data_IF_698885645909
#
_entry.id   IF_698885645909
#
_cell.length_a   1.000
_cell.length_b   1.000
_cell.length_c   1.000
_cell.angle_alpha   90.00
_cell.angle_beta   90.00
_cell.angle_gamma   90.00
#
_symmetry.space_group_name_H-M   'P 1'
#
loop_
_entity.id
_entity.type
_entity.pdbx_description
1 polymer ?
#
# COMPACT_ATOMS: atom_id res chain seq x y z
N UNK A 1 7.94 20.47 3.08
CA UNK A 1 7.13 19.93 3.61
C UNK A 1 6.18 18.88 2.79
N UNK A 2 5.75 17.79 3.28
CA UNK A 2 5.29 16.85 2.66
C UNK A 2 3.70 16.66 3.32
N UNK A 3 2.71 16.98 1.96
CA UNK A 3 1.31 16.95 2.19
C UNK A 3 0.98 15.20 2.20
N UNK A 4 -0.08 15.10 3.39
CA UNK A 4 -0.23 13.54 3.21
C UNK A 4 -1.88 13.15 3.50
N UNK A 5 -2.83 12.18 2.75
CA UNK A 5 -3.39 11.67 3.69
C UNK A 5 -3.73 10.72 3.78
N UNK A 6 -4.21 9.93 5.27
CA UNK A 6 -4.17 8.83 5.65
C UNK A 6 -5.17 8.26 5.40
N UNK A 7 -5.72 6.91 4.78
CA UNK A 7 -6.58 6.15 4.62
C UNK A 7 -6.43 4.51 4.84
N UNK A 8 -7.23 3.74 5.37
CA UNK A 8 -7.18 2.44 5.61
C UNK A 8 -8.06 1.64 4.73
N UNK A 9 -7.94 0.62 4.42
CA UNK A 9 -9.28 -0.72 4.48
C UNK A 9 -8.98 -1.58 4.80
N UNK A 10 -10.19 -1.72 5.83
CA UNK A 10 -10.05 -2.86 6.78
C UNK A 10 -8.76 -3.21 8.05
N UNK A 11 -8.27 -2.27 8.29
CA UNK A 11 -6.91 -1.53 9.31
C UNK A 11 -5.81 -1.74 8.55
N UNK A 12 -5.75 -2.11 6.99
CA UNK A 12 -4.32 -2.12 6.08
C UNK A 12 -4.97 -0.24 5.82
N UNK A 13 -3.75 -0.05 6.54
CA UNK A 13 -3.26 1.43 6.22
C UNK A 13 -2.05 2.46 5.77
N UNK A 14 -2.45 3.51 4.80
CA UNK A 14 -2.00 3.59 3.78
C UNK A 14 -1.74 5.77 3.91
N UNK A 15 -0.57 5.56 3.37
CA UNK A 15 -0.44 7.65 3.24
C UNK A 15 -0.78 8.08 1.61
N UNK A 16 -1.48 8.50 1.70
CA UNK A 16 -2.04 8.63 -0.36
C UNK A 16 -1.22 10.31 -0.15
N UNK A 17 -0.70 10.14 -1.51
CA UNK A 17 0.47 11.42 -1.96
C UNK A 17 -0.08 11.86 -3.01
N UNK A 18 -0.82 13.02 -3.48
CA UNK A 18 -0.84 12.85 -4.75
C UNK A 18 0.08 14.09 -5.04
N UNK A 19 -0.11 12.99 -6.58
CA UNK A 19 1.31 14.06 -7.53
C UNK A 19 0.66 14.14 -8.85
N UNK A 20 -0.45 14.13 -8.83
CA UNK A 20 -1.55 14.35 -10.00
C UNK A 20 -0.57 16.01 -10.76
N UNK A 21 -0.87 16.50 -10.10
CA UNK A 21 0.16 18.22 -10.56
C UNK A 21 1.06 18.49 -10.67
N UNK A 22 2.24 16.83 -10.31
CA UNK A 22 3.78 17.43 -10.64
C UNK A 22 4.09 17.41 -11.88
N UNK A 23 4.71 18.20 -11.98
CA UNK A 23 5.66 17.87 -13.48
C UNK A 23 7.10 17.21 -14.09
N UNK A 24 7.85 17.09 -13.03
CA UNK A 24 8.08 15.49 -12.97
C UNK A 24 7.90 14.67 -11.82
N UNK A 25 7.27 12.96 -12.14
CA UNK A 25 6.59 12.70 -11.49
C UNK A 25 7.82 11.32 -10.37
N UNK A 26 8.91 11.07 -11.02
CA UNK A 26 9.62 10.30 -10.15
C UNK A 26 10.77 11.34 -9.72
N UNK A 27 11.38 12.59 -9.81
CA UNK A 27 12.13 13.66 -8.85
C UNK A 27 11.30 13.70 -7.78
N UNK A 28 10.03 14.75 -7.93
CA UNK A 28 9.50 15.48 -7.03
C UNK A 28 8.77 15.22 -5.89
N UNK A 29 9.15 13.83 -5.33
CA UNK A 29 8.71 13.61 -3.92
C UNK A 29 10.34 12.68 -3.64
N UNK A 30 10.97 12.80 -4.23
CA UNK A 30 12.27 12.02 -3.69
C UNK A 30 12.36 10.82 -2.80
N UNK A 31 11.07 10.08 -3.19
CA UNK A 31 10.98 8.74 -2.79
C UNK A 31 11.91 7.71 -2.67
N UNK A 32 12.79 7.43 -1.62
CA UNK A 32 13.84 6.71 -1.42
C UNK A 32 13.30 5.56 -0.67
N UNK A 33 13.97 4.33 -0.31
CA UNK A 33 13.24 2.95 0.35
C UNK A 33 12.80 3.81 1.92
N UNK A 34 14.67 4.24 2.37
CA UNK A 34 14.88 5.22 3.36
C UNK A 34 13.67 5.78 3.85
N UNK A 35 13.71 6.84 3.09
CA UNK A 35 12.41 7.71 3.54
C UNK A 35 10.91 7.08 3.56
N UNK A 36 10.83 6.11 2.78
CA UNK A 36 9.55 5.34 2.79
C UNK A 36 9.16 4.83 4.49
N UNK A 37 10.81 3.90 4.90
CA UNK A 37 10.65 3.37 6.00
C UNK A 37 10.79 4.03 7.22
N UNK A 38 11.08 5.49 6.98
CA UNK A 38 11.51 6.48 7.90
C UNK A 38 9.61 7.31 7.86
N UNK A 39 8.73 7.17 7.30
CA UNK A 39 7.18 7.74 6.65
C UNK A 39 6.34 6.66 7.55
N UNK A 40 7.11 5.50 7.43
CA UNK A 40 5.96 4.44 7.86
C UNK A 40 5.91 4.04 9.35
N UNK A 41 7.58 4.36 9.99
CA UNK A 41 7.89 3.65 11.56
C UNK A 41 6.49 4.28 12.17
N UNK A 42 5.78 3.73 12.69
CA UNK A 42 4.94 3.70 13.98
C UNK A 42 5.05 4.72 15.30
N UNK A 43 6.56 4.66 15.54
CA UNK A 43 7.16 5.30 16.63
C UNK A 43 7.45 6.79 16.21
N UNK A 44 8.31 6.57 15.01
CA UNK A 44 9.36 7.68 14.71
C UNK A 44 8.94 8.75 13.61
N UNK A 45 7.80 7.82 12.55
CA UNK A 45 7.67 8.32 11.61
C UNK A 45 6.07 8.63 11.54
N UNK A 46 5.08 8.55 10.50
CA UNK A 46 3.57 8.98 10.75
C UNK A 46 3.13 7.13 10.89
N UNK A 47 3.58 6.16 10.60
CA UNK A 47 3.01 4.96 10.55
C UNK A 47 2.31 4.34 9.42
N UNK A 48 2.55 3.92 9.05
CA UNK A 48 1.41 3.17 7.75
C UNK A 48 2.09 1.77 7.28
N UNK A 49 1.19 0.84 6.81
CA UNK A 49 1.91 -0.62 5.99
C UNK A 49 2.26 0.32 4.70
N UNK A 50 2.06 1.18 4.09
CA UNK A 50 2.70 1.84 3.45
C UNK A 50 2.31 3.13 2.18
N UNK A 51 3.07 3.65 1.15
CA UNK A 51 2.48 4.71 0.61
C UNK A 51 2.34 4.39 -0.67
N UNK A 52 0.95 5.14 -0.90
CA UNK A 52 0.41 5.43 -2.56
C UNK A 52 0.50 6.26 -2.90
N UNK A 53 1.24 6.52 -4.01
CA UNK A 53 1.06 7.69 -4.95
C UNK A 53 0.57 7.80 -6.30
N UNK A 54 -0.72 9.08 -6.09
CA UNK A 54 -1.21 9.08 -7.27
C UNK A 54 -0.88 9.72 -8.05
N UNK A 55 -0.60 9.61 -9.44
CA UNK A 55 0.46 10.65 -10.60
C UNK A 55 -0.47 10.30 -12.06
N UNK A 56 0.45 11.31 -13.03
CA UNK A 56 -0.09 11.28 -14.33
C UNK A 56 0.01 9.93 -15.16
N UNK A 57 -1.15 9.77 -15.65
CA UNK A 57 -1.05 8.45 -16.43
C UNK A 57 0.10 8.85 -17.67
N UNK A 58 0.96 7.19 -18.10
CA UNK A 58 1.71 6.99 -18.89
C UNK A 58 1.86 6.61 -20.53
N UNK A 59 0.58 5.59 -20.50
CA UNK A 59 0.54 4.64 -21.51
C UNK A 59 -0.99 5.06 -21.39
N UNK A 60 -1.94 6.13 -21.51
CA UNK A 60 -3.22 6.04 -21.49
C UNK A 60 -3.90 5.63 -20.12
N UNK A 61 -5.36 6.32 -19.76
CA UNK A 61 -5.69 6.26 -18.93
C UNK A 61 -6.32 7.53 -17.92
N UNK A 62 -6.40 7.37 -16.77
CA UNK A 62 -6.92 8.56 -16.13
C UNK A 62 -6.04 9.14 -14.90
N UNK A 63 -5.02 7.80 -14.24
CA UNK A 63 -4.09 8.17 -13.60
C UNK A 63 -3.17 6.74 -13.17
N UNK A 64 -2.27 7.01 -12.70
CA UNK A 64 -1.08 5.43 -12.53
C UNK A 64 -0.85 5.64 -10.48
N UNK A 65 -0.69 4.65 -10.13
CA UNK A 65 -0.67 4.10 -9.14
C UNK A 65 0.68 3.61 -8.95
N UNK A 66 1.49 4.30 -8.13
CA UNK A 66 2.93 3.96 -7.39
C UNK A 66 2.30 3.46 -5.70
N UNK A 67 2.60 2.04 -5.29
CA UNK A 67 2.81 1.66 -4.25
C UNK A 67 3.88 1.08 -3.59
N UNK A 68 4.15 1.18 -2.42
CA UNK A 68 5.73 1.12 -1.61
C UNK A 68 5.13 0.85 -0.18
N UNK A 69 5.41 -0.95 -0.19
CA UNK A 69 5.67 -0.89 1.44
C UNK A 69 6.01 -0.71 2.54
N UNK A 70 5.85 -0.71 4.02
CA UNK A 70 6.67 0.11 4.62
C UNK A 70 8.20 -0.11 4.50
N UNK A 71 8.51 -1.60 3.98
CA UNK A 71 9.70 -1.31 4.05
C UNK A 71 10.67 -0.81 3.38
N UNK A 72 9.96 0.13 2.05
CA UNK A 72 10.47 0.46 1.15
C UNK A 72 10.45 0.07 -0.39
N UNK A 73 10.04 -1.46 -0.54
CA UNK A 73 9.71 -2.43 -1.93
C UNK A 73 8.52 -1.81 -2.93
N UNK A 74 8.54 -1.83 -3.94
CA UNK A 74 7.43 -1.60 -4.97
C UNK A 74 6.38 -2.78 -5.14
N UNK A 75 5.42 -3.38 -4.42
CA UNK A 75 4.76 -4.29 -5.08
C UNK A 75 3.87 -3.58 -6.37
N UNK A 76 3.46 -4.92 -7.05
CA UNK A 76 2.79 -4.71 -8.17
C UNK A 76 1.90 -4.40 -8.08
N UNK A 77 0.77 -4.67 -7.04
CA UNK A 77 -0.98 -3.96 -6.53
C UNK A 77 -0.92 -4.54 -5.36
N UNK A 78 -1.86 -3.89 -4.96
CA UNK A 78 -2.34 -4.02 -3.39
C UNK A 78 -4.23 -3.71 -3.17
N UNK A 79 -5.24 -4.72 -3.46
CA UNK A 79 -6.16 -4.70 -3.74
C UNK A 79 -6.47 -3.69 -2.43
N UNK A 80 -6.65 -3.50 -1.41
CA UNK A 80 -7.00 -2.35 -0.05
C UNK A 80 -6.53 -0.95 -0.49
N UNK A 81 -4.85 -1.01 -1.11
CA UNK A 81 -4.37 -0.16 -1.23
C UNK A 81 -5.18 0.76 -2.61
N UNK A 82 -5.44 -0.46 -3.42
CA UNK A 82 -6.53 0.24 -4.68
C UNK A 82 -7.77 0.37 -4.15
N UNK A 83 -8.54 -0.02 -3.12
CA UNK A 83 -10.25 0.90 -2.80
C UNK A 83 -9.22 2.43 -2.03
N UNK A 84 -8.58 2.08 -1.32
CA UNK A 84 -7.87 3.56 -0.39
C UNK A 84 -7.89 4.62 -1.45
N UNK A 85 -7.14 4.35 -2.63
CA UNK A 85 -6.75 5.07 -3.99
C UNK A 85 -7.83 5.72 -4.63
N UNK A 86 -8.61 4.98 -4.74
CA UNK A 86 -10.04 5.14 -5.51
C UNK A 86 -10.88 6.19 -4.54
N UNK A 87 -11.12 5.98 -2.80
CA UNK A 87 -11.76 6.69 -2.39
C UNK A 87 -11.35 7.96 -2.12
N UNK A 88 -9.76 8.04 -2.26
CA UNK A 88 -8.98 9.24 -1.87
C UNK A 88 -9.77 10.26 -3.51
N UNK A 89 -9.08 9.54 -4.72
CA UNK A 89 -10.06 10.21 -5.32
C UNK A 89 -11.35 10.73 -5.67
N UNK A 90 -12.53 10.10 -5.08
CA UNK A 90 -13.36 10.33 -4.78
C UNK A 90 -14.04 11.16 -4.25
N UNK A 91 -13.36 11.39 -3.09
CA UNK A 91 -13.29 12.34 -2.15
C UNK A 91 -12.17 13.74 -2.18
N UNK A 92 -11.46 13.53 -3.16
CA UNK A 92 -10.63 14.80 -3.51
C UNK A 92 -11.57 15.29 -4.63
N UNK A 93 -11.76 15.03 -5.55
CA UNK A 93 -12.55 15.31 -6.43
C UNK A 93 -13.85 15.66 -6.86
N UNK A 94 -14.68 15.39 -5.34
CA UNK A 94 -15.83 15.42 -5.30
C UNK A 94 -17.16 14.46 -6.12
N UNK A 95 -15.95 13.31 -6.09
CA UNK A 95 -17.19 12.31 -7.16
C UNK A 95 -18.47 11.74 -6.55
N UNK A 96 -19.26 11.29 -6.98
CA UNK A 96 -20.58 10.56 -6.79
C UNK A 96 -20.55 8.96 -7.05
N UNK A 97 -21.47 8.07 -6.53
CA UNK A 97 -21.75 7.10 -6.89
C UNK A 97 -21.79 6.53 -8.42
N UNK A 98 -21.49 5.42 -9.01
CA UNK A 98 -21.12 4.90 -10.57
C UNK A 98 -19.55 5.40 -11.01
N UNK A 99 -19.48 6.05 -10.11
CA UNK A 99 -17.89 6.54 -11.13
C UNK A 99 -16.84 5.26 -10.93
N UNK A 100 -15.87 5.09 -12.35
CA UNK A 100 -15.01 4.18 -12.60
C UNK A 100 -13.67 4.73 -12.81
N UNK A 101 -12.74 4.76 -12.64
CA UNK A 101 -11.34 4.93 -12.73
C UNK A 101 -10.74 4.12 -13.50
N UNK A 102 -10.03 4.78 -14.49
CA UNK A 102 -9.05 3.87 -15.52
C UNK A 102 -7.66 4.28 -14.46
N UNK A 103 -7.22 3.05 -14.32
CA UNK A 103 -6.05 3.40 -12.97
C UNK A 103 -4.80 2.48 -13.67
N UNK A 104 -3.22 2.87 -13.77
CA UNK A 104 -2.34 2.01 -14.67
C UNK A 104 -1.34 1.64 -13.13
N UNK A 105 -0.98 0.18 -13.31
CA UNK A 105 -0.37 0.20 -12.41
C UNK A 105 0.75 -1.30 -12.87
N UNK A 106 1.33 -1.43 -12.03
CA UNK A 106 2.43 -2.84 -12.63
C UNK A 106 1.90 -3.67 -12.67
N UNK A 107 0.64 -4.37 -12.24
CA UNK A 107 0.19 -5.32 -12.64
C UNK A 107 -0.86 -5.18 -13.96
N UNK A 108 -0.92 -4.07 -14.69
CA UNK A 108 -1.74 -3.36 -15.70
C UNK A 108 -2.77 -2.44 -15.26
N UNK A 109 -3.63 -2.15 -16.11
CA UNK A 109 -5.19 -1.41 -15.98
C UNK A 109 -5.87 -2.27 -14.56
N UNK A 110 -6.42 -1.25 -13.87
CA UNK A 110 -7.42 -1.73 -12.67
C UNK A 110 -8.59 -0.45 -13.16
N UNK A 111 -9.64 -0.91 -12.87
CA UNK A 111 -11.08 -0.41 -12.88
C UNK A 111 -11.87 -0.05 -11.73
N UNK A 112 -11.13 0.31 -10.46
CA UNK A 112 -12.33 0.41 -9.75
C UNK A 112 -13.55 1.19 -9.69
N UNK A 113 -14.39 0.87 -8.92
CA UNK A 113 -15.68 1.54 -9.15
C UNK A 113 -15.97 1.86 -7.95
N UNK A 114 -16.74 3.15 -7.67
CA UNK A 114 -17.29 3.64 -6.08
C UNK A 114 -19.17 3.23 -6.75
N UNK A 115 -19.28 2.24 -5.39
CA UNK A 115 -20.49 1.74 -5.37
C UNK A 115 -21.87 2.36 -4.46
N UNK A 116 -22.78 2.78 -4.56
CA UNK A 116 -24.21 3.21 -4.15
C UNK A 116 -24.37 3.54 -2.47
N UNK A 117 -23.72 2.14 -1.46
CA UNK A 117 -23.12 2.16 -0.50
C UNK A 117 -21.81 3.13 -0.23
N UNK A 118 -21.01 3.26 -1.23
CA UNK A 118 -19.82 4.23 -0.67
C UNK A 118 -18.86 3.06 -0.43
N UNK A 119 -18.74 1.98 -0.88
CA UNK A 119 -17.95 0.65 -0.78
C UNK A 119 -17.25 1.03 -2.22
N UNK A 120 -16.29 0.91 -2.27
CA UNK A 120 -15.13 0.68 -3.61
C UNK A 120 -15.18 -1.13 -4.12
N UNK A 121 -15.93 -1.16 -5.65
CA UNK A 121 -15.36 -2.09 -6.19
C UNK A 121 -14.14 -2.37 -7.07
N UNK A 122 -13.31 -3.69 -6.69
CA UNK A 122 -12.38 -3.86 -7.54
C UNK A 122 -12.28 -4.89 -8.77
N UNK A 123 -11.85 -4.96 -9.64
CA UNK A 123 -11.74 -6.26 -10.35
C UNK A 123 -10.10 -6.98 -10.50
N UNK A 124 -10.59 -8.20 -9.44
CA UNK A 124 -9.08 -8.73 -9.13
C UNK A 124 -8.55 -9.62 -9.55
N UNK A 125 -9.40 -9.81 -11.56
CA UNK A 125 -8.50 -10.79 -12.26
C UNK A 125 -9.57 -11.98 -11.73
N UNK A 126 -9.30 -12.94 -12.91
CA UNK A 126 -9.74 -14.27 -12.64
C UNK A 126 -8.47 -15.24 -11.75
N UNK A 127 -9.47 -15.96 -11.06
CA UNK A 127 -8.69 -17.12 -10.25
C UNK A 127 -7.92 -17.81 -11.38
N UNK A 128 -6.27 -18.17 -10.44
CA UNK A 128 -6.14 -19.34 -11.13
C UNK A 128 -6.10 -20.95 -10.83
N UNK A 129 -6.18 -22.38 -10.89
CA UNK A 129 -6.57 -23.18 -10.55
C UNK A 129 -5.86 -23.95 -10.74
N UNK A 130 -4.84 -24.21 -11.31
CA UNK A 130 -3.86 -25.16 -11.61
C UNK A 130 -2.38 -24.90 -11.02
N UNK A 131 -2.21 -26.49 -10.39
CA UNK A 131 -1.35 -26.32 -9.52
C UNK A 131 0.20 -26.06 -9.95
N UNK A 132 0.75 -26.03 -10.79
CA UNK A 132 1.58 -25.02 -11.11
C UNK A 132 1.68 -24.46 -10.78
N UNK A 133 0.94 -23.44 -11.31
CA UNK A 133 0.73 -22.08 -11.17
C UNK A 133 1.03 -21.42 -9.75
N UNK A 134 0.15 -22.54 -9.09
CA UNK A 134 -0.04 -21.95 -7.28
C UNK A 134 0.65 -22.15 -6.76
N UNK A 135 2.29 -22.36 -7.61
CA UNK A 135 3.45 -23.65 -6.75
C UNK A 135 2.53 -24.80 -5.79
N UNK A 136 1.62 -25.61 -6.01
CA UNK A 136 1.32 -26.48 -5.03
C UNK A 136 1.67 -28.02 -5.45
N UNK A 137 1.92 -28.74 -4.15
CA UNK A 137 1.86 -30.49 -4.65
C UNK A 137 0.33 -31.06 -4.54
N UNK A 138 -0.49 -30.37 -4.13
CA UNK A 138 -1.56 -31.18 -3.83
C UNK A 138 -2.40 -31.33 -5.45
N UNK A 139 -2.99 -32.46 -5.36
CA UNK A 139 -3.48 -33.04 -6.42
C UNK A 139 -4.76 -32.15 -6.99
N UNK A 140 -5.38 -32.10 -8.28
CA UNK A 140 -6.71 -31.70 -8.53
C UNK A 140 -7.79 -32.37 -8.55
N UNK A 141 -8.62 -32.44 -8.10
CA UNK A 141 -9.67 -32.64 -7.82
C UNK A 141 -11.23 -33.09 -8.98
N UNK A 142 -11.98 -33.69 -8.98
CA UNK A 142 -12.83 -33.66 -10.16
C UNK A 142 -13.42 -32.48 -10.16
N UNK A 143 -13.51 -31.07 -9.20
CA UNK A 143 -14.28 -30.08 -9.21
C UNK A 143 -13.40 -29.29 -9.69
N UNK A 144 -11.87 -29.65 -10.70
CA UNK A 144 -10.62 -28.51 -10.77
C UNK A 144 -10.19 -28.25 -9.75
N UNK A 145 -10.05 -28.39 -8.94
CA UNK A 145 -9.83 -27.41 -7.79
C UNK A 145 -8.58 -28.37 -7.04
N UNK A 146 -7.26 -27.66 -6.76
CA UNK A 146 -6.31 -28.40 -6.13
C UNK A 146 -6.57 -28.83 -4.31
N UNK A 147 -6.92 -29.73 -3.87
CA UNK A 147 -7.43 -30.39 -2.86
C UNK A 147 -6.74 -31.55 -2.31
N UNK A 148 -7.02 -31.79 -0.82
CA UNK A 148 -6.80 -33.00 -0.25
C UNK A 148 -6.75 -32.39 1.58
N UNK A 149 -5.76 -33.80 1.85
CA UNK A 149 -6.00 -33.62 3.47
C UNK A 149 -4.43 -33.56 3.60
N UNK A 150 -4.32 -32.75 4.54
CA UNK A 150 -2.72 -32.07 5.17
C UNK A 150 -2.40 -32.25 6.29
N UNK A 151 -1.44 -33.33 6.71
CA UNK A 151 -1.44 -33.75 8.24
C UNK A 151 -0.43 -32.36 8.83
N UNK A 152 -0.49 -31.23 9.22
CA UNK A 152 -0.14 -30.21 10.29
C UNK A 152 -0.08 -29.91 11.82
N UNK A 153 1.07 -29.89 12.05
CA UNK A 153 1.58 -30.22 13.62
C UNK A 153 0.75 -30.78 14.36
N UNK A 154 0.34 -32.45 13.74
CA UNK A 154 0.10 -32.93 14.68
C UNK A 154 -2.22 -33.24 14.31
N UNK A 155 -1.88 -32.76 13.33
CA UNK A 155 -4.04 -32.86 13.01
C UNK A 155 -3.96 -32.33 11.76
N UNK A 156 -5.07 -33.25 11.02
CA UNK A 156 -5.40 -33.53 9.90
C UNK A 156 -6.87 -32.51 9.65
N UNK A 157 -6.68 -32.02 8.34
CA UNK A 157 -7.29 -30.86 7.67
C UNK A 157 -7.30 -30.72 6.48
N UNK A 158 -8.61 -31.20 6.24
CA UNK A 158 -9.51 -31.14 4.64
C UNK A 158 -8.76 -29.32 3.94
N UNK A 159 -7.87 -29.38 2.87
CA UNK A 159 -7.41 -27.70 2.52
C UNK A 159 -8.30 -27.92 0.76
N UNK A 160 -8.54 -26.97 0.27
CA UNK A 160 -8.29 -26.36 -0.97
C UNK A 160 -7.31 -24.94 -1.45
N UNK A 161 -6.51 -25.16 -2.15
CA UNK A 161 -5.73 -24.23 -2.94
C UNK A 161 -6.06 -23.46 -3.93
N UNK A 162 -5.86 -22.14 -3.85
CA UNK A 162 -6.20 -21.52 -5.42
C UNK A 162 -5.47 -20.47 -5.21
N UNK A 163 -5.21 -19.78 -6.65
CA UNK A 163 -4.23 -18.49 -6.93
C UNK A 163 -4.74 -17.26 -7.31
N UNK A 164 -4.64 -16.37 -6.80
CA UNK A 164 -4.86 -14.39 -7.21
C UNK A 164 -4.02 -13.58 -7.32
N UNK A 165 -2.82 -14.21 -7.62
CA UNK A 165 -1.56 -13.65 -8.29
C UNK A 165 -0.21 -14.22 -7.52
N UNK A 166 -0.61 -14.70 -6.64
CA UNK A 166 -0.07 -15.36 -5.38
C UNK A 166 -0.74 -16.60 -4.55
N UNK A 167 -0.44 -17.65 -4.05
CA UNK A 167 -0.71 -18.67 -3.51
C UNK A 167 -1.60 -18.36 -2.39
N UNK A 168 -2.73 -19.13 -2.44
CA UNK A 168 -3.49 -19.34 -0.82
C UNK A 168 -3.88 -21.01 -0.32
N UNK A 169 -4.05 -21.21 0.36
CA UNK A 169 -4.60 -22.35 1.27
C UNK A 169 -5.80 -21.78 1.75
N UNK A 170 -6.82 -22.56 1.73
CA UNK A 170 -8.02 -22.65 1.95
C UNK A 170 -8.43 -23.95 3.06
N UNK A 171 -8.94 -23.66 4.83
CA UNK A 171 -9.12 -24.56 5.44
C UNK A 171 -10.32 -24.25 6.59
N UNK A 172 -11.43 -25.06 5.79
CA UNK A 172 -12.56 -25.03 6.18
C UNK A 172 -12.79 -25.31 7.37
N UNK A 173 -13.09 -24.64 8.30
CA UNK A 173 -13.13 -25.34 10.13
C UNK A 173 -15.15 -25.09 11.08
N UNK A 174 -14.60 -26.02 11.15
CA UNK A 174 -16.39 -25.39 12.09
C UNK A 174 -16.54 -24.36 12.84
N UNK A 175 -15.40 -24.16 13.65
CA UNK A 175 -15.40 -23.40 14.37
C UNK A 175 -13.98 -22.44 14.49
N UNK A 176 -14.39 -21.08 14.15
CA UNK A 176 -12.95 -20.19 13.33
C UNK A 176 -11.99 -19.76 15.09
N UNK A 177 -13.05 -19.56 16.31
CA UNK A 177 -12.59 -19.30 17.46
C UNK A 177 -11.41 -19.99 17.43
N UNK A 178 -11.76 -21.45 17.73
CA UNK A 178 -10.94 -22.53 18.41
C UNK A 178 -9.57 -22.83 17.91
N UNK A 179 -9.95 -22.08 16.31
CA UNK A 179 -7.89 -22.78 16.05
C UNK A 179 -7.47 -21.53 16.73
N UNK A 180 -5.82 -21.92 17.01
CA UNK A 180 -4.81 -21.53 17.12
C UNK A 180 -3.97 -21.34 16.21
N UNK A 181 -4.13 -20.03 15.37
CA UNK A 181 -4.07 -19.44 14.29
C UNK A 181 -2.46 -19.40 13.82
N UNK A 182 -1.47 -19.00 15.35
CA UNK A 182 0.13 -18.81 15.48
C UNK A 182 0.60 -20.26 15.19
N UNK A 183 0.19 -21.23 15.90
CA UNK A 183 0.59 -22.66 15.46
C UNK A 183 0.43 -22.66 13.87
N UNK A 184 -0.92 -22.77 13.44
CA UNK A 184 -1.65 -23.78 12.07
C UNK A 184 -0.88 -22.89 11.28
N UNK A 185 -1.11 -21.57 10.79
CA UNK A 185 -0.86 -20.53 10.33
C UNK A 185 0.92 -20.56 9.93
N UNK A 186 1.47 -20.43 10.65
CA UNK A 186 2.74 -20.59 10.50
C UNK A 186 3.35 -21.95 10.33
N UNK A 187 2.73 -23.26 10.61
CA UNK A 187 2.78 -24.34 9.86
C UNK A 187 2.94 -24.76 8.43
N UNK A 188 1.24 -23.98 8.19
CA UNK A 188 1.10 -24.12 6.69
C UNK A 188 2.01 -23.25 5.60
N UNK A 189 2.17 -22.57 6.25
CA UNK A 189 2.62 -21.16 5.71
C UNK A 189 3.87 -21.50 4.38
N UNK A 190 4.63 -22.44 5.56
CA UNK A 190 6.19 -23.43 5.20
C UNK A 190 5.72 -24.78 4.76
N UNK A 191 4.63 -25.31 4.70
CA UNK A 191 3.94 -26.66 4.46
C UNK A 191 4.63 -27.54 2.97
N UNK A 192 5.46 -28.40 3.16
CA UNK A 192 6.23 -28.93 1.98
C UNK A 192 5.08 -29.07 0.38
N UNK A 193 4.19 -29.17 1.05
CA UNK A 193 2.72 -28.71 0.04
C UNK A 193 3.06 -27.67 -1.13
N UNK A 194 3.76 -26.93 -0.52
CA UNK A 194 3.83 -24.96 -1.10
C UNK A 194 5.13 -24.66 -0.55
N UNK A 195 5.81 -25.25 -2.37
CA UNK A 195 7.07 -24.63 -2.15
C UNK A 195 7.44 -23.49 -2.25
N UNK A 196 6.71 -22.35 -2.59
CA UNK A 196 7.06 -21.16 -2.60
C UNK A 196 6.49 -20.25 -1.28
N UNK A 197 6.01 -21.55 -0.35
CA UNK A 197 5.23 -20.94 0.53
C UNK A 197 3.93 -20.43 0.12
N UNK A 198 2.91 -20.29 1.01
CA UNK A 198 1.09 -20.05 1.39
C UNK A 198 1.07 -18.75 1.98
N UNK A 199 0.22 -18.07 1.63
CA UNK A 199 -0.79 -16.96 2.52
C UNK A 199 -2.47 -18.74 3.15
N UNK A 200 -2.20 -17.94 3.98
CA UNK A 200 -3.30 -19.22 5.08
C UNK A 200 -4.25 -19.02 5.41
N UNK A 201 -5.98 -19.50 5.17
CA UNK A 201 -6.94 -18.94 5.60
C UNK A 201 -7.75 -20.35 6.18
N UNK A 202 -8.08 -19.81 7.16
CA UNK A 202 -8.89 -20.35 8.00
C UNK A 202 -10.38 -20.02 7.62
N UNK A 203 -11.69 -20.71 7.59
CA UNK A 203 -13.02 -20.45 6.97
C UNK A 203 -13.58 -20.99 8.10
N UNK A 204 -14.67 -19.99 8.69
CA UNK A 204 -16.30 -21.06 8.66
C UNK A 204 -17.19 -20.33 8.24
N UNK A 205 -18.08 -21.37 7.66
CA UNK A 205 -19.60 -21.28 6.32
C UNK A 205 -20.01 -20.62 7.55
N UNK A 206 -21.15 -19.88 7.69
CA UNK A 206 -22.15 -19.32 8.62
C UNK A 206 -23.37 -19.83 7.83
N UNK A 207 -23.39 -19.18 6.59
CA UNK A 207 -24.33 -19.59 5.17
C UNK A 207 -23.97 -19.75 3.82
N UNK A 208 -24.44 -19.89 2.80
CA UNK A 208 -23.88 -20.26 1.49
C UNK A 208 -23.67 -18.97 0.87
N UNK A 209 -23.78 -17.44 1.63
CA UNK A 209 -23.69 -16.38 1.19
C UNK A 209 -22.95 -15.40 2.07
N UNK A 210 -22.46 -16.51 3.35
CA UNK A 210 -22.03 -15.30 4.81
C UNK A 210 -20.93 -16.35 5.20
N UNK A 211 -19.47 -15.97 5.14
CA UNK A 211 -18.54 -16.41 5.46
C UNK A 211 -17.60 -15.89 6.54
N UNK A 212 -16.80 -16.26 7.77
CA UNK A 212 -16.22 -15.50 8.62
C UNK A 212 -14.88 -16.09 8.42
N UNK A 213 -13.56 -15.21 8.02
CA UNK A 213 -12.15 -16.28 8.27
C UNK A 213 -11.19 -15.22 9.09
N UNK A 214 -10.03 -16.47 9.12
CA UNK A 214 -9.01 -15.73 9.62
C UNK A 214 -7.72 -15.64 8.77
N UNK A 215 -6.68 -14.86 8.76
CA UNK A 215 -5.77 -15.13 7.85
C UNK A 215 -4.25 -15.22 8.74
N UNK A 216 -3.54 -16.00 7.71
CA UNK A 216 -2.28 -15.90 8.17
C UNK A 216 -1.19 -15.66 6.81
N UNK A 217 -0.78 -14.52 6.66
CA UNK A 217 -0.56 -13.55 5.29
C UNK A 217 1.31 -14.60 5.32
N UNK A 218 1.98 -15.04 3.96
CA UNK A 218 3.35 -15.08 3.95
C UNK A 218 4.09 -14.08 4.34
N UNK A 219 5.15 -14.63 5.34
CA UNK A 219 5.78 -13.59 5.90
C UNK A 219 5.34 -12.14 6.41
N UNK A 220 4.00 -11.97 6.96
CA UNK A 220 3.65 -11.58 7.59
C UNK A 220 3.25 -12.06 8.74
N UNK A 221 2.29 -13.11 8.86
CA UNK A 221 2.07 -13.45 9.96
C UNK A 221 0.58 -13.10 10.15
N UNK A 222 -0.11 -13.08 11.30
CA UNK A 222 -1.92 -12.82 11.26
C UNK A 222 -1.90 -11.48 11.11
N UNK A 223 -2.56 -11.21 9.71
CA UNK A 223 -3.53 -9.45 9.44
C UNK A 223 -4.97 -9.55 9.68
N UNK A 224 -5.09 -8.24 9.86
CA UNK A 224 -6.42 -7.81 9.76
C UNK A 224 -7.32 -7.91 8.28
N UNK A 225 -6.58 -8.32 7.28
CA UNK A 225 -7.30 -8.12 6.17
C UNK A 225 -6.16 -8.79 5.22
N UNK A 226 -6.87 -9.58 3.93
CA UNK A 226 -6.27 -10.01 2.80
C UNK A 226 -7.46 -10.11 1.94
N UNK A 227 -7.25 -9.14 1.06
CA UNK A 227 -8.17 -9.09 -0.12
C UNK A 227 -7.99 -10.31 -0.62
N UNK A 228 -7.07 -10.34 -1.37
CA UNK A 228 -6.51 -11.45 -2.31
C UNK A 228 -6.78 -12.96 -1.64
N UNK A 229 -6.54 -12.96 -0.61
CA UNK A 229 -6.98 -14.29 0.07
C UNK A 229 -8.76 -14.12 0.44
N UNK A 230 -9.28 -13.18 0.28
CA UNK A 230 -10.73 -13.41 0.14
C UNK A 230 -11.52 -13.86 -0.87
N UNK A 231 -10.87 -13.22 -1.64
CA UNK A 231 -10.95 -13.95 -3.11
C UNK A 231 -10.94 -15.30 -3.25
N UNK A 232 -9.50 -15.71 -3.12
CA UNK A 232 -9.46 -17.45 -2.47
C UNK A 232 -10.16 -17.88 -2.02
N UNK A 233 -10.74 -17.46 -1.11
CA UNK A 233 -11.65 -18.07 -0.02
C UNK A 233 -12.61 -18.56 -0.26
N UNK A 234 -13.28 -17.70 -1.10
CA UNK A 234 -14.82 -17.62 -1.85
C UNK A 234 -14.60 -18.59 -3.02
N UNK A 235 -13.28 -18.60 -4.01
CA UNK A 235 -13.36 -19.41 -4.93
C UNK A 235 -13.63 -20.91 -4.44
N UNK A 236 -12.50 -21.27 -3.41
CA UNK A 236 -12.34 -22.58 -2.98
C UNK A 236 -13.70 -23.14 -2.37
N UNK A 237 -14.12 -22.27 -1.79
CA UNK A 237 -15.56 -22.48 -0.76
C UNK A 237 -16.59 -22.91 -1.51
N UNK A 238 -16.77 -22.21 -3.08
CA UNK A 238 -17.87 -22.05 -4.14
C UNK A 238 -17.21 -23.59 -5.01
N UNK A 239 -16.43 -24.03 -5.22
CA UNK A 239 -15.70 -25.07 -5.82
C UNK A 239 -15.76 -26.40 -4.52
N UNK A 240 -15.67 -26.56 -3.29
CA UNK A 240 -16.11 -27.27 -2.47
C UNK A 240 -17.53 -27.28 -2.68
N UNK A 241 -18.43 -26.41 -2.94
CA UNK A 241 -19.69 -26.80 -2.48
C UNK A 241 -20.22 -25.87 -1.41
N UNK A 242 -19.51 -25.26 -1.02
CA UNK A 242 -20.03 -24.56 0.57
C UNK A 242 -20.54 -23.56 0.56
N UNK A 243 -20.20 -22.82 -0.70
CA UNK A 243 -20.57 -21.47 -1.02
C UNK A 243 -21.54 -20.89 -2.27
N UNK A 244 -22.34 -19.59 -2.57
CA UNK A 244 -22.30 -19.70 -3.74
C UNK A 244 -21.17 -18.90 -4.19
N UNK A 245 -20.89 -17.56 -5.37
CA UNK A 245 -20.50 -17.48 -6.35
C UNK A 245 -20.50 -16.10 -5.39
N UNK A 246 -21.09 -15.18 -4.41
CA UNK A 246 -21.17 -13.57 -4.07
C UNK A 246 -21.54 -13.93 -2.74
N UNK A 247 -20.69 -13.67 -2.22
CA UNK A 247 -20.87 -14.11 -0.50
C UNK A 247 -20.20 -12.30 0.27
N UNK A 248 -20.85 -12.91 1.24
CA UNK A 248 -19.90 -11.62 2.18
C UNK A 248 -19.14 -12.54 3.00
N UNK A 249 -18.10 -12.51 2.66
CA UNK A 249 -16.51 -12.44 3.89
C UNK A 249 -16.36 -11.47 5.19
N UNK A 250 -16.49 -12.05 6.58
CA UNK A 250 -15.90 -11.36 7.45
C UNK A 250 -14.21 -11.62 7.67
N UNK A 251 -13.75 -10.25 7.70
CA UNK A 251 -11.92 -10.86 8.36
C UNK A 251 -11.85 -9.54 9.27
N UNK A 252 -10.90 -9.99 10.71
CA UNK A 252 -10.74 -9.40 11.40
C UNK A 252 -10.75 -7.95 11.50
N UNK A 253 -10.90 -7.65 10.12
CA UNK A 253 -10.63 -5.97 10.23
C UNK A 253 -11.95 -5.44 9.70
N UNK A 254 -12.95 -6.66 9.18
CA UNK A 254 -14.33 -6.00 8.53
C UNK A 254 -14.62 -6.84 7.47
N UNK A 255 -15.56 -6.38 6.39
CA UNK A 255 -16.15 -6.95 5.83
C UNK A 255 -15.70 -6.73 4.57
N UNK A 256 -15.91 -7.88 3.07
CA UNK A 256 -15.88 -7.95 1.72
C UNK A 256 -16.79 -8.68 1.37
N UNK A 257 -17.08 -7.95 0.41
CA UNK A 257 -18.12 -8.58 -0.46
C UNK A 257 -17.14 -8.77 -1.75
N UNK A 258 -16.93 -10.35 -2.18
CA UNK A 258 -17.04 -10.84 -3.20
C UNK A 258 -17.89 -11.63 -4.13
N UNK A 259 -17.82 -11.11 -5.14
CA UNK A 259 -18.05 -11.89 -6.04
C UNK A 259 -17.22 -12.52 -7.54
N UNK A 260 -18.15 -13.77 -7.43
CA UNK A 260 -16.76 -14.36 -8.56
C UNK A 260 -17.83 -14.57 -9.87
N UNK A 261 -17.72 -13.65 -10.77
CA UNK A 261 -18.81 -13.50 -11.79
C UNK A 261 -18.38 -14.65 -12.74
N UNK A 262 -20.03 -15.53 -13.73
CA UNK A 262 -19.64 -16.43 -14.46
C UNK A 262 -19.60 -16.07 -15.83
N UNK A 263 -20.22 -14.73 -16.06
CA UNK A 263 -19.39 -14.30 -17.05
C UNK A 263 -18.28 -14.13 -17.87
N UNK A 264 -17.73 -12.91 -16.99
CA UNK A 264 -16.10 -12.88 -17.17
C UNK A 264 -15.00 -14.02 -16.67
N UNK A 265 -15.77 -14.66 -15.34
CA UNK A 265 -14.53 -15.68 -15.03
C UNK A 265 -13.97 -14.85 -13.97
N UNK A 266 -13.84 -13.51 -13.74
CA UNK A 266 -12.81 -12.41 -13.07
C UNK A 266 -13.92 -12.59 -11.70
N UNK A 267 -12.81 -12.55 -10.60
CA UNK A 267 -13.56 -12.05 -9.24
C UNK A 267 -13.39 -10.17 -9.17
N UNK A 268 -14.48 -10.11 -8.60
CA UNK A 268 -15.23 -8.73 -8.17
C UNK A 268 -15.14 -8.44 -6.42
N UNK A 269 -14.14 -7.62 -6.35
CA UNK A 269 -14.02 -7.42 -4.35
C UNK A 269 -14.51 -6.32 -4.55
N UNK A 270 -15.63 -6.14 -3.14
CA UNK A 270 -16.24 -4.28 -2.87
C UNK A 270 -16.15 -4.57 -1.29
N UNK A 271 -15.43 -3.56 -1.32
CA UNK A 271 -15.12 -3.17 0.35
C UNK A 271 -15.19 -2.28 0.53
N UNK A 272 -14.98 -0.95 2.18
CA UNK A 272 -15.24 -0.11 2.77
C UNK A 272 -13.46 0.27 2.01
N UNK A 273 -13.51 1.96 2.44
CA UNK A 273 -12.39 2.15 2.25
C UNK A 273 -12.74 3.60 3.40
N UNK A 274 -11.58 4.18 4.08
CA UNK A 274 -12.10 5.43 4.96
C UNK A 274 -10.81 6.02 4.99
N UNK A 275 -11.20 7.16 5.23
CA UNK A 275 -10.04 8.65 5.22
C UNK A 275 -10.30 8.43 6.92
N UNK A 276 -8.82 8.26 7.57
CA UNK A 276 -8.29 8.94 8.93
C UNK A 276 -8.16 10.08 9.16
N UNK A 277 -7.33 11.03 8.56
CA UNK A 277 -6.55 11.86 9.23
C UNK A 277 -5.96 12.40 7.40
N UNK A 278 -5.79 14.23 7.47
CA UNK A 278 -4.62 14.53 6.61
C UNK A 278 -3.87 15.13 7.35
N UNK A 279 -2.51 15.44 7.26
CA UNK A 279 -1.35 15.75 7.96
C UNK A 279 -0.39 16.10 6.67
N UNK A 280 0.62 17.04 7.66
CA UNK A 280 1.43 17.86 6.91
C UNK A 280 3.17 17.29 7.70
N UNK A 281 4.27 16.48 7.10
CA UNK A 281 5.45 16.60 7.50
C UNK A 281 6.00 17.14 7.44
N UNK A 282 6.60 17.69 8.27
CA UNK A 282 7.65 18.70 8.58
C UNK A 282 9.29 18.43 7.77
N UNK A 283 9.79 19.35 7.41
CA UNK A 283 11.21 19.44 6.62
C UNK A 283 12.21 18.37 7.27
N UNK A 284 12.01 17.99 8.72
CA UNK A 284 12.80 17.92 9.24
C UNK A 284 13.08 16.19 9.79
N UNK A 285 11.65 15.88 9.25
CA UNK A 285 11.71 13.93 9.06
C UNK A 285 11.86 14.05 7.96
N UNK A 286 11.30 14.80 6.89
CA UNK A 286 11.41 14.96 5.37
C UNK A 286 13.15 15.22 4.37
N UNK A 287 13.71 16.09 4.69
CA UNK A 287 14.06 16.99 4.23
C UNK A 287 15.39 15.85 3.89
N UNK A 288 16.24 16.64 3.35
CA UNK A 288 18.03 16.47 2.75
C UNK A 288 19.05 15.71 3.58
N UNK A 289 18.97 16.71 5.35
CA UNK A 289 19.86 16.29 6.08
C UNK A 289 19.62 14.54 7.00
N UNK A 290 21.27 13.77 6.97
CA UNK A 290 20.80 12.55 7.69
C UNK A 290 20.38 13.06 9.45
N UNK A 291 19.56 12.21 9.91
CA UNK A 291 19.35 12.46 11.28
C UNK A 291 19.89 11.01 12.00
N UNK A 292 21.55 11.80 12.62
CA UNK A 292 22.05 10.47 13.02
C UNK A 292 21.21 10.23 14.48
N UNK A 293 20.26 8.99 14.53
CA UNK A 293 19.80 8.36 15.72
C UNK A 293 21.11 8.11 16.51
N UNK A 294 21.62 8.84 17.75
CA UNK A 294 22.64 8.58 18.54
C UNK A 294 22.11 7.42 19.38
N UNK A 295 22.23 6.18 19.98
CA UNK A 295 21.97 5.48 20.78
C UNK A 295 22.99 5.79 22.26
N UNK A 296 21.53 5.60 23.30
CA UNK A 296 22.11 5.80 24.96
C UNK A 296 22.98 5.03 24.95
N UNK A 297 24.16 6.18 25.85
CA UNK A 297 25.51 6.28 26.20
C UNK A 297 25.84 4.94 26.90
N UNK A 298 27.21 4.81 27.63
CA UNK A 298 27.29 5.00 29.25
C UNK A 298 28.29 5.79 28.58
N UNK A 299 28.55 6.49 29.94
CA UNK A 299 29.00 7.42 30.86
C UNK A 299 30.93 7.28 30.63
N UNK A 300 31.73 8.14 30.52
CA UNK A 300 33.13 7.82 30.95
C UNK A 300 33.68 8.90 30.92
N UNK A 301 34.58 9.48 31.54
CA UNK A 301 35.32 10.80 32.38
C UNK A 301 36.21 11.25 31.41
N UNK A 302 36.19 12.62 31.83
CA UNK A 302 37.60 13.54 31.03
C UNK A 302 38.80 13.61 31.72
N UNK A 303 39.58 13.70 30.78
CA UNK A 303 40.39 14.90 31.05
C UNK A 303 40.88 15.91 29.72
N UNK A 304 40.91 16.62 30.68
CA UNK A 304 41.51 18.37 30.14
C UNK A 304 42.54 18.11 28.72
N UNK A 305 41.68 19.36 28.03
CA UNK A 305 43.19 20.29 26.76
C UNK A 305 42.16 21.42 26.59
N UNK A 306 42.58 22.61 26.44
CA UNK A 306 42.30 23.85 25.74
C UNK A 306 42.43 23.87 24.72
N UNK A 307 42.45 25.06 24.32
CA UNK A 307 41.27 25.33 22.45
C UNK A 307 43.06 25.84 21.64
N UNK A 308 43.28 25.40 20.28
CA UNK A 308 43.73 25.70 19.29
C UNK A 308 43.59 26.29 18.43
N UNK A 309 43.83 27.36 17.75
CA UNK A 309 42.53 27.61 16.24
C UNK A 309 43.90 27.04 14.89
N UNK A 310 43.04 26.87 13.85
CA UNK A 310 44.09 26.49 12.63
C UNK A 310 43.31 27.82 11.37
N UNK A 311 44.20 28.07 10.62
CA UNK A 311 43.99 29.41 9.89
C UNK A 311 43.56 29.17 8.72
N UNK A 312 42.87 31.15 8.26
CA UNK A 312 42.06 30.97 6.69
C UNK A 312 43.30 30.92 6.06
N UNK A 313 42.40 30.25 4.93
CA UNK A 313 43.65 29.94 3.66
C UNK A 313 43.99 31.11 2.76
N UNK A 314 45.00 31.70 2.23
CA UNK A 314 45.46 32.89 1.69
C UNK A 314 45.60 31.99 -0.11
N UNK A 315 45.07 32.80 -0.57
CA UNK A 315 44.83 31.70 -2.27
C UNK A 315 45.75 32.22 -3.32
N UNK A 316 47.03 33.52 -2.30
CA UNK A 316 48.21 33.68 -3.27
C UNK A 316 49.32 32.94 -3.17
N UNK A 317 48.99 31.69 -2.79
CA UNK A 317 50.08 30.55 -2.77
C UNK A 317 50.36 29.52 -3.26
N UNK A 318 49.17 29.39 -3.91
CA UNK A 318 48.80 27.70 -3.99
C UNK A 318 49.46 27.37 -5.61
N UNK A 319 49.04 28.00 -6.65
CA UNK A 319 49.42 27.92 -8.19
C UNK A 319 50.02 27.66 -8.98
N UNK A 320 51.32 26.75 -8.29
CA UNK A 320 52.70 26.73 -9.31
C UNK A 320 52.26 25.57 -10.46
N UNK A 321 51.02 24.64 -10.52
CA UNK A 321 51.00 23.62 -11.25
C UNK A 321 50.38 23.63 -12.54
N UNK A 322 49.27 24.74 -12.69
CA UNK A 322 48.54 24.99 -13.51
C UNK A 322 47.15 26.30 -13.08
N UNK A 323 46.67 26.91 -13.31
CA UNK A 323 45.95 27.80 -13.24
C UNK A 323 44.47 26.93 -13.33
N UNK A 324 43.50 26.44 -12.30
CA UNK A 324 42.62 25.93 -12.46
C UNK A 324 41.23 26.81 -13.37
N UNK A 325 41.43 28.12 -13.14
CA UNK A 325 39.73 28.72 -13.88
C UNK A 325 40.64 30.01 -13.96
N UNK A 326 40.86 30.01 -15.43
CA UNK A 326 40.75 32.01 -15.60
C UNK A 326 39.59 32.52 -16.29
N UNK A 327 38.84 31.76 -16.63
CA UNK A 327 37.34 32.25 -17.27
C UNK A 327 36.27 31.83 -16.14
N UNK A 328 35.68 33.04 -15.72
CA UNK A 328 34.43 33.34 -16.53
C UNK A 328 32.69 32.13 -16.59
N UNK A 329 31.75 32.20 -16.36
CA UNK A 329 31.02 33.37 -15.83
C UNK A 329 29.83 33.12 -15.44
N UNK A 330 29.09 33.84 -14.52
CA UNK A 330 27.28 34.01 -14.37
C UNK A 330 27.38 35.42 -14.91
N UNK A 331 26.57 35.29 -16.31
CA UNK A 331 25.86 36.44 -16.76
C UNK A 331 25.34 36.95 -15.94
N UNK A 332 24.87 38.74 -15.84
CA UNK A 332 23.69 39.42 -15.50
C UNK A 332 22.45 38.20 -15.58
N UNK A 333 22.06 37.53 -16.55
CA UNK A 333 20.98 37.28 -17.05
C UNK A 333 20.85 35.55 -16.57
N UNK A 334 22.07 34.90 -16.26
CA UNK A 334 21.66 33.78 -14.96
C UNK A 334 20.95 34.18 -13.46
N UNK A 335 21.71 35.23 -13.08
CA UNK A 335 20.99 35.82 -11.63
C UNK A 335 19.98 36.07 -11.71
N UNK A 336 19.11 37.02 -13.22
CA UNK A 336 18.22 37.37 -13.30
C UNK A 336 17.01 36.94 -13.37
N UNK A 337 17.75 35.21 -14.09
CA UNK A 337 16.87 33.87 -14.18
C UNK A 337 16.67 33.18 -12.92
N UNK A 338 17.44 33.32 -12.20
CA UNK A 338 16.91 32.98 -9.98
C UNK A 338 16.81 33.68 -9.78
N UNK A 339 16.79 35.36 -9.97
CA UNK A 339 15.74 36.06 -9.61
C UNK A 339 14.18 35.98 -9.90
N UNK A 340 14.18 35.65 -11.17
CA UNK A 340 12.98 35.38 -12.05
C UNK A 340 12.09 34.16 -11.09
N UNK A 341 13.30 33.14 -10.97
CA UNK A 341 12.90 31.83 -10.65
C UNK A 341 12.13 31.93 -8.88
N UNK A 342 13.10 32.74 -7.88
CA UNK A 342 12.64 32.47 -6.76
C UNK A 342 11.40 33.73 -6.71
N UNK A 343 10.61 34.52 -7.67
CA UNK A 343 10.00 35.91 -7.70
C UNK A 343 9.10 35.05 -8.45
N UNK A 344 9.02 33.83 -9.33
CA UNK A 344 7.79 33.69 -10.08
C UNK A 344 6.71 32.60 -9.54
N UNK A 345 7.33 32.16 -8.25
CA UNK A 345 6.00 31.20 -7.10
C UNK A 345 6.60 31.78 -5.71
N UNK A 346 6.08 32.30 -4.83
CA UNK A 346 6.23 32.76 -3.72
C UNK A 346 6.30 31.49 -2.88
N UNK A 347 7.34 31.05 -1.59
CA UNK A 347 7.36 29.96 -0.73
C UNK A 347 5.45 29.93 -0.42
N UNK A 348 5.02 31.52 -0.47
CA UNK A 348 3.69 31.59 0.44
C UNK A 348 2.68 31.18 -0.59
N UNK A 349 3.07 31.28 -2.15
CA UNK A 349 2.16 30.93 -3.33
C UNK A 349 1.85 28.92 -3.39
N UNK A 350 3.39 28.40 -2.59
CA UNK A 350 3.35 27.27 -2.72
C UNK A 350 2.69 26.43 -1.35
N UNK A 351 3.23 27.16 -0.20
CA UNK A 351 2.38 26.63 1.38
C UNK A 351 0.64 27.12 0.46
N UNK A 352 0.04 28.38 -0.16
CA UNK A 352 -1.37 28.17 -0.01
C UNK A 352 -1.90 27.39 -1.09
N UNK A 353 -1.44 27.19 -2.18
CA UNK A 353 -1.72 25.74 -3.03
C UNK A 353 -1.70 24.76 -2.55
N UNK A 354 -0.70 23.90 -1.59
CA UNK A 354 -0.66 23.23 -0.77
C UNK A 354 -2.02 23.13 0.33
N UNK A 355 -1.69 24.04 1.36
CA UNK A 355 -3.12 24.70 1.96
C UNK A 355 -4.66 24.36 1.30
N UNK A 356 -4.41 24.98 -0.08
CA UNK A 356 -5.75 25.22 -0.55
C UNK A 356 -6.40 23.77 -0.82
N UNK A 357 -5.36 22.67 -1.41
CA UNK A 357 -5.61 21.49 -1.88
C UNK A 357 -6.15 20.67 -0.53
N UNK A 358 -5.73 21.28 1.02
CA UNK A 358 -6.06 20.36 2.16
C UNK A 358 -7.29 20.72 2.17
N UNK A 359 -7.74 21.99 2.47
CA UNK A 359 -8.82 22.26 2.64
C UNK A 359 -9.92 22.06 1.86
N UNK A 360 -9.83 21.93 0.48
CA UNK A 360 -10.94 21.65 -0.65
C UNK A 360 -11.32 20.31 -0.21
N UNK A 361 -9.92 19.52 -0.01
CA UNK A 361 -10.38 18.15 -0.06
C UNK A 361 -11.05 17.82 1.50
N UNK A 362 -11.03 18.20 2.77
CA UNK A 362 -11.89 18.54 3.70
C UNK A 362 -12.98 18.74 4.33
N UNK A 363 -13.08 20.04 2.82
CA UNK A 363 -14.25 20.28 2.63
C UNK A 363 -15.06 19.71 1.95
N UNK A 364 -15.06 18.95 0.42
CA UNK A 364 -15.73 17.73 0.14
C UNK A 364 -16.06 16.95 1.37
N UNK A 365 -15.34 16.62 2.15
CA UNK A 365 -15.97 15.20 2.44
C UNK A 365 -16.80 15.84 3.69
N UNK A 366 -17.25 16.83 4.13
CA UNK A 366 -17.83 17.42 5.29
C UNK A 366 -19.01 17.26 4.09
N UNK A 367 -19.01 18.23 2.98
CA UNK A 367 -20.46 17.58 2.23
C UNK A 367 -21.14 16.69 1.76
N UNK A 368 -20.18 15.97 1.40
CA UNK A 368 -20.38 14.15 1.26
C UNK A 368 -20.89 13.33 2.42
N UNK A 369 -20.62 14.19 3.93
CA UNK A 369 -20.65 13.39 4.90
C UNK A 369 -22.58 13.95 5.74
N UNK A 370 -22.50 15.29 4.85
CA UNK A 370 -23.62 15.60 4.97
C UNK A 370 -24.86 15.20 4.00
N UNK A 371 -23.99 15.55 2.83
CA UNK A 371 -25.39 14.91 1.77
C UNK A 371 -25.93 13.05 2.10
N UNK A 372 -25.10 12.31 2.75
CA UNK A 372 -25.51 10.49 3.41
C UNK A 372 -25.97 10.87 4.77
N UNK A 373 -26.06 11.84 5.77
CA UNK A 373 -26.78 11.81 6.96
C UNK A 373 -27.92 12.25 7.22
N UNK A 374 -28.57 12.75 5.71
CA UNK A 374 -29.99 13.60 5.95
C UNK A 374 -31.40 12.60 5.21
#
# INVERSE_FOLDING_TARGET
MLQFSKYQGLGNDFLMLDGRGASSTDASYGLTSERIQRLCDRRFGVGADGVILALPPRQGGELRMRIFNADGTEPEMCGNGMRCLARFLADSDGDVPGRQWQIETLAGRIVPELRQDGSIRVDMGAPFLDPESIPTTLPCGDNGLPQGNLEVAGSSFAVGAAGMGNPHVVIPVDDIEAVDLERYGAAFEVHPAFPARTNVHFVQVISRTHLVMRVWERGAGPTLACGTGACATLVVAHLLGLAERCARLDLPGGPLEIDWDRASGHVFMAGPAVAVFDGVVTPELWGDEPFELEAAAPVQQQPDASPDASPAVDCASVCINGCIRPEACPSAEARARVDALLNSSSLDDLVALATNSLESRIRSRFELDQAQGG
#
